data_IF_135453698094
#
_entry.id   IF_135453698094
#
_cell.length_a   1.000
_cell.length_b   1.000
_cell.length_c   1.000
_cell.angle_alpha   90.00
_cell.angle_beta   90.00
_cell.angle_gamma   90.00
#
_symmetry.space_group_name_H-M   'P 1'
#
loop_
_entity.id
_entity.type
_entity.pdbx_description
1 polymer ?
#
# COMPACT_ATOMS: atom_id res chain seq x y z
N UNK A 1 -25.09 -29.37 30.96
CA UNK A 1 -25.40 -28.41 30.68
C UNK A 1 -25.21 -26.91 30.79
N UNK A 2 -24.98 -26.69 29.41
CA UNK A 2 -24.24 -25.10 29.09
C UNK A 2 -24.88 -23.97 29.69
N UNK A 3 -24.45 -23.45 30.46
CA UNK A 3 -25.29 -22.49 30.92
C UNK A 3 -24.46 -21.34 30.14
N UNK A 4 -25.68 -20.25 30.00
CA UNK A 4 -24.86 -18.91 29.49
C UNK A 4 -25.47 -18.28 29.79
N UNK A 5 -24.48 -17.53 30.60
CA UNK A 5 -24.38 -16.29 31.47
C UNK A 5 -24.68 -14.82 30.24
N UNK A 6 -25.76 -14.65 30.34
CA UNK A 6 -26.26 -13.05 29.66
C UNK A 6 -26.02 -11.71 30.87
N UNK A 7 -25.30 -10.86 30.85
CA UNK A 7 -25.18 -9.83 31.46
C UNK A 7 -25.96 -8.72 31.03
N UNK A 8 -26.72 -8.01 31.53
CA UNK A 8 -27.70 -6.83 30.83
C UNK A 8 -26.32 -6.23 30.81
N UNK A 9 -26.58 -5.00 29.96
CA UNK A 9 -24.96 -4.16 29.65
C UNK A 9 -24.15 -4.49 28.66
N UNK A 10 -23.86 -6.33 28.48
CA UNK A 10 -23.44 -6.06 27.04
C UNK A 10 -22.08 -7.62 27.32
N UNK A 11 -22.22 -7.87 28.32
CA UNK A 11 -21.04 -8.97 28.64
C UNK A 11 -21.67 -10.33 28.70
N UNK A 12 -21.26 -11.54 27.95
CA UNK A 12 -21.75 -12.75 27.69
C UNK A 12 -20.45 -13.26 28.31
N UNK A 13 -20.50 -13.90 29.49
CA UNK A 13 -19.37 -15.25 29.70
C UNK A 13 -20.07 -16.47 29.74
N UNK A 14 -19.70 -17.52 28.63
CA UNK A 14 -19.77 -18.99 29.08
C UNK A 14 -19.02 -19.71 29.72
N UNK A 15 -19.69 -20.48 30.64
CA UNK A 15 -18.89 -20.98 31.23
C UNK A 15 -18.86 -22.69 30.95
N UNK A 16 -18.31 -23.55 30.86
CA UNK A 16 -17.96 -25.11 31.20
C UNK A 16 -16.83 -25.42 30.68
N UNK A 17 -15.40 -24.19 30.42
CA UNK A 17 -14.02 -24.84 30.62
C UNK A 17 -13.39 -23.72 30.61
N UNK A 18 -13.61 -22.88 31.32
CA UNK A 18 -13.24 -21.15 31.32
C UNK A 18 -12.20 -22.16 32.33
N UNK A 19 -10.70 -22.82 32.16
CA UNK A 19 -9.28 -22.48 32.47
C UNK A 19 -9.35 -20.72 33.11
N UNK A 20 -9.27 -20.61 34.47
CA UNK A 20 -9.47 -19.38 35.46
C UNK A 20 -8.67 -18.45 34.05
N UNK A 21 -9.48 -17.10 33.70
CA UNK A 21 -8.63 -16.21 32.92
C UNK A 21 -7.59 -16.33 33.57
N UNK A 22 -6.20 -16.02 32.69
CA UNK A 22 -4.80 -15.72 33.16
C UNK A 22 -4.99 -14.39 33.74
N UNK A 23 -4.21 -14.76 35.45
CA UNK A 23 -4.10 -13.26 35.97
C UNK A 23 -3.04 -12.37 35.59
N UNK A 24 -2.48 -12.17 34.36
CA UNK A 24 -2.04 -11.46 33.41
C UNK A 24 -3.09 -10.93 32.65
N UNK A 25 -4.29 -10.79 32.70
CA UNK A 25 -5.50 -9.92 31.96
C UNK A 25 -5.24 -10.09 30.43
N UNK A 26 -4.84 -12.00 29.68
CA UNK A 26 -4.43 -11.99 28.74
C UNK A 26 -6.00 -12.42 27.53
N UNK A 27 -7.29 -13.29 28.39
CA UNK A 27 -8.19 -13.49 28.28
C UNK A 27 -9.39 -12.96 28.94
N UNK A 28 -10.04 -12.49 27.77
CA UNK A 28 -11.73 -12.19 28.18
C UNK A 28 -12.76 -12.83 27.93
N UNK A 29 -12.44 -13.58 27.01
CA UNK A 29 -13.33 -14.66 26.01
C UNK A 29 -12.84 -15.87 24.95
N UNK A 30 -12.91 -17.24 25.88
CA UNK A 30 -12.62 -18.32 24.49
C UNK A 30 -13.64 -18.29 24.01
N UNK A 31 -13.71 -18.59 22.51
CA UNK A 31 -14.88 -18.94 21.59
C UNK A 31 -13.82 -20.15 21.41
N UNK A 32 -14.57 -21.13 21.90
CA UNK A 32 -14.05 -22.59 21.40
C UNK A 32 -15.04 -23.56 20.66
N UNK A 33 -15.33 -24.18 19.91
CA UNK A 33 -16.34 -25.56 20.22
C UNK A 33 -16.08 -26.04 18.57
N UNK A 34 -15.74 -27.65 18.64
CA UNK A 34 -16.40 -28.45 17.32
C UNK A 34 -17.37 -28.29 16.94
N UNK A 35 -18.01 -27.15 16.22
CA UNK A 35 -19.20 -27.18 15.11
C UNK A 35 -18.49 -26.73 14.07
N UNK A 36 -19.01 -27.16 13.14
CA UNK A 36 -19.08 -26.48 11.50
C UNK A 36 -19.78 -25.59 11.41
N UNK A 37 -19.77 -24.65 12.70
CA UNK A 37 -20.42 -23.14 12.29
C UNK A 37 -19.17 -22.49 12.63
N UNK A 38 -19.86 -20.80 12.20
CA UNK A 38 -19.06 -19.98 12.46
C UNK A 38 -18.59 -19.45 14.09
N UNK A 39 -17.50 -19.48 14.66
CA UNK A 39 -17.52 -19.56 16.01
C UNK A 39 -17.28 -18.08 16.75
N UNK A 40 -17.63 -16.95 15.68
CA UNK A 40 -17.61 -16.05 16.30
C UNK A 40 -18.88 -14.93 15.41
N UNK A 41 -19.34 -14.11 15.35
CA UNK A 41 -20.67 -13.71 14.83
C UNK A 41 -20.94 -12.15 15.29
N UNK A 42 -20.27 -11.33 14.70
CA UNK A 42 -20.76 -10.13 15.30
C UNK A 42 -21.89 -8.88 14.04
N UNK A 43 -22.77 -8.53 14.31
CA UNK A 43 -23.19 -7.14 13.83
C UNK A 43 -22.37 -5.25 13.54
N UNK A 44 -20.90 -5.77 14.11
CA UNK A 44 -20.51 -4.71 14.28
C UNK A 44 -19.25 -4.58 13.77
N UNK A 45 -18.27 -3.91 14.00
CA UNK A 45 -16.78 -4.33 14.36
C UNK A 45 -16.31 -4.85 15.23
N UNK A 46 -15.09 -5.53 14.64
CA UNK A 46 -14.08 -6.15 16.00
C UNK A 46 -12.86 -5.05 16.23
N UNK A 47 -12.86 -5.03 17.57
CA UNK A 47 -11.83 -3.92 17.50
C UNK A 47 -10.50 -4.91 18.32
N UNK A 48 -9.17 -4.96 17.71
CA UNK A 48 -8.30 -5.84 17.97
C UNK A 48 -6.84 -5.38 17.89
N UNK A 49 -6.41 -4.34 18.87
CA UNK A 49 -5.49 -3.78 18.83
C UNK A 49 -3.87 -3.79 18.73
N UNK A 50 -4.19 -5.57 18.93
CA UNK A 50 -2.86 -6.07 18.93
C UNK A 50 -2.47 -7.16 17.59
N UNK A 51 -3.94 -6.90 17.13
CA UNK A 51 -4.02 -7.92 15.35
C UNK A 51 -4.58 -9.06 15.64
N UNK A 52 -4.38 -9.68 14.78
CA UNK A 52 -5.40 -11.21 14.62
C UNK A 52 -4.49 -12.55 13.70
N UNK A 53 -4.49 -13.25 14.88
CA UNK A 53 -3.93 -14.46 14.07
C UNK A 53 -4.60 -15.38 13.42
N UNK A 54 -3.99 -15.27 12.23
CA UNK A 54 -4.69 -16.01 11.16
C UNK A 54 -4.13 -17.51 10.99
N UNK A 55 -5.17 -18.66 11.23
CA UNK A 55 -4.28 -20.20 11.00
C UNK A 55 -3.39 -20.71 12.20
N UNK A 56 -2.88 -20.43 12.89
CA UNK A 56 -2.03 -20.58 14.14
C UNK A 56 -1.56 -19.21 15.12
N UNK A 57 -0.85 -19.76 16.06
CA UNK A 57 0.08 -18.78 17.03
C UNK A 57 1.00 -18.37 16.67
N UNK A 58 1.45 -18.40 15.78
CA UNK A 58 3.42 -18.29 15.43
C UNK A 58 3.12 -16.74 14.81
N UNK A 59 4.07 -15.79 15.59
CA UNK A 59 4.23 -14.58 14.65
C UNK A 59 4.10 -14.34 13.33
N UNK A 60 4.53 -15.38 12.33
CA UNK A 60 3.95 -15.24 11.13
C UNK A 60 2.71 -15.46 10.62
N UNK A 61 1.42 -15.52 11.46
CA UNK A 61 0.34 -15.85 11.13
C UNK A 61 -0.49 -14.38 11.80
N UNK A 62 0.86 -13.72 12.35
CA UNK A 62 0.00 -12.14 12.85
C UNK A 62 -0.45 -11.64 11.81
N UNK A 63 -1.67 -11.24 11.86
CA UNK A 63 -2.67 -10.09 10.76
C UNK A 63 -2.45 -8.50 11.85
N UNK A 64 -1.37 -7.88 11.74
CA UNK A 64 -1.04 -6.76 13.02
C UNK A 64 -1.20 -5.57 12.26
N UNK A 65 -1.38 -5.80 10.95
CA UNK A 65 -1.29 -4.21 10.37
C UNK A 65 -2.28 -4.31 8.98
N UNK A 66 -2.92 -3.23 9.30
CA UNK A 66 -3.97 -2.93 7.95
C UNK A 66 -4.63 -1.14 7.96
N UNK A 67 -3.79 -0.58 6.70
CA UNK A 67 -3.70 0.84 6.72
C UNK A 67 -4.83 1.02 5.24
N UNK A 68 -5.25 1.68 4.73
CA UNK A 68 -5.31 2.36 3.38
C UNK A 68 -5.56 3.99 3.88
N UNK A 69 -5.12 5.12 2.58
CA UNK A 69 -5.34 5.85 2.79
C UNK A 69 -4.57 6.77 1.37
N UNK A 70 -4.64 7.97 1.76
CA UNK A 70 -3.89 9.42 -0.04
C UNK A 70 -2.61 9.52 0.17
N UNK A 71 -2.34 9.47 -1.21
CA UNK A 71 -0.70 10.45 -1.06
C UNK A 71 -0.88 11.17 -1.57
N UNK A 72 0.01 11.55 -1.90
CA UNK A 72 0.44 13.22 -2.74
C UNK A 72 1.87 12.52 -3.86
N UNK A 73 1.70 12.17 -4.93
CA UNK A 73 3.09 11.62 -5.77
C UNK A 73 3.26 13.29 -6.24
N UNK A 74 5.50 13.37 -6.34
CA UNK A 74 5.70 14.39 -7.11
C UNK A 74 6.24 14.28 -8.16
N UNK A 75 6.36 14.49 -8.88
CA UNK A 75 7.39 14.26 -10.16
C UNK A 75 8.64 15.17 -10.17
N UNK A 76 9.60 14.57 -9.70
CA UNK A 76 10.86 15.71 -10.08
C UNK A 76 12.21 15.12 -11.35
N UNK A 77 12.85 16.09 -12.42
CA UNK A 77 13.60 15.38 -12.68
C UNK A 77 15.27 15.71 -12.30
N UNK A 78 16.25 14.79 -12.19
CA UNK A 78 17.10 14.65 -11.67
C UNK A 78 16.86 15.26 -10.10
N UNK A 79 15.69 15.01 -9.42
CA UNK A 79 15.96 15.53 -8.44
C UNK A 79 15.16 17.13 -7.84
N UNK A 80 14.90 17.42 -8.95
CA UNK A 80 14.45 19.42 -9.04
C UNK A 80 12.90 19.00 -10.03
N UNK A 81 12.13 19.95 -9.29
CA UNK A 81 10.64 20.50 -9.68
C UNK A 81 10.83 21.59 -10.04
N UNK A 82 11.45 21.88 -11.07
CA UNK A 82 11.40 23.61 -11.39
C UNK A 82 9.95 24.09 -12.59
N UNK A 83 9.04 24.60 -12.26
CA UNK A 83 8.06 25.03 -13.07
C UNK A 83 7.45 23.33 -14.08
N UNK A 84 7.55 22.82 -13.08
CA UNK A 84 6.37 21.26 -12.95
C UNK A 84 4.70 22.37 -12.50
N UNK A 85 4.03 21.86 -12.84
CA UNK A 85 2.35 21.94 -12.40
C UNK A 85 1.41 21.02 -12.59
N UNK A 86 0.81 20.87 -12.09
CA UNK A 86 -0.29 19.57 -12.09
C UNK A 86 -1.41 20.34 -12.44
N UNK A 87 -2.47 19.26 -13.02
CA UNK A 87 -4.31 20.26 -12.77
C UNK A 87 -4.55 19.83 -14.53
N UNK A 88 -5.67 19.86 -14.24
CA UNK A 88 -6.36 20.24 -15.73
C UNK A 88 -8.07 20.39 -15.34
N UNK A 89 -8.62 21.47 -15.80
CA UNK A 89 -10.07 21.65 -15.93
C UNK A 89 -10.59 20.64 -16.68
N UNK A 90 -11.93 20.37 -15.86
CA UNK A 90 -12.58 20.86 -14.48
C UNK A 90 -12.42 20.05 -12.99
N UNK A 91 -10.93 19.24 -13.09
CA UNK A 91 -11.09 18.42 -11.83
C UNK A 91 -10.01 19.00 -11.52
N UNK A 92 -9.85 19.43 -10.25
CA UNK A 92 -9.22 19.92 -9.25
C UNK A 92 -8.19 19.01 -8.28
N UNK A 93 -7.89 17.67 -8.74
CA UNK A 93 -6.86 16.84 -8.11
C UNK A 93 -6.49 15.51 -9.26
N UNK A 94 -5.09 16.24 -10.10
CA UNK A 94 -4.62 15.41 -11.02
C UNK A 94 -3.11 14.88 -10.41
N UNK A 95 -3.14 14.90 -9.27
CA UNK A 95 -2.23 14.17 -8.12
C UNK A 95 -2.51 13.81 -7.06
N UNK A 96 -2.77 12.89 -7.34
CA UNK A 96 -3.21 11.73 -6.40
C UNK A 96 -2.33 10.12 -6.39
N UNK A 97 -2.28 9.69 -5.49
CA UNK A 97 -2.59 8.02 -4.78
C UNK A 97 -3.50 7.59 -4.01
N UNK A 98 -3.26 6.64 -4.14
CA UNK A 98 -4.22 5.72 -2.84
C UNK A 98 -3.67 4.37 -2.95
N UNK A 99 -3.60 4.20 -1.29
CA UNK A 99 -2.63 2.64 -1.40
C UNK A 99 -3.65 1.96 -0.27
N UNK A 100 -2.85 0.59 -0.32
CA UNK A 100 -3.71 -0.32 0.69
C UNK A 100 -2.47 -1.18 1.66
N UNK A 101 -2.25 -1.13 2.79
CA UNK A 101 -0.68 -1.71 3.35
C UNK A 101 -1.65 -2.82 4.02
N UNK A 102 -1.19 -4.34 3.83
CA UNK A 102 -1.88 -5.54 4.20
C UNK A 102 -0.33 -6.01 5.40
N UNK A 103 -0.09 -6.36 6.71
CA UNK A 103 0.94 -6.43 6.29
C UNK A 103 2.40 -5.36 6.29
N UNK A 104 3.54 -5.80 5.73
CA UNK A 104 4.50 -4.88 5.08
C UNK A 104 4.24 -4.89 3.42
N UNK A 105 2.81 -5.47 2.76
CA UNK A 105 2.96 -5.31 1.75
C UNK A 105 1.70 -4.35 1.47
N UNK A 106 2.12 -3.50 0.11
CA UNK A 106 1.74 -1.87 0.07
C UNK A 106 1.55 -2.10 -1.46
N UNK A 107 0.12 -1.94 -1.04
CA UNK A 107 -0.27 -2.11 -2.97
C UNK A 107 -0.81 -0.57 -3.24
N UNK A 108 -0.60 0.36 -4.53
CA UNK A 108 -1.00 1.42 -4.69
C UNK A 108 -1.28 1.49 -6.12
N UNK A 109 -2.00 2.28 -6.26
CA UNK A 109 -2.56 2.90 -7.89
C UNK A 109 -2.32 4.63 -7.32
N UNK A 110 -1.81 5.62 -8.31
CA UNK A 110 -2.01 6.97 -8.01
C UNK A 110 -2.02 7.15 -10.03
N UNK A 111 -2.09 8.74 -9.99
CA UNK A 111 -2.10 9.41 -11.21
C UNK A 111 -1.25 10.50 -11.06
N UNK A 112 -0.78 11.48 -12.09
CA UNK A 112 -0.62 12.85 -12.35
C UNK A 112 -0.59 12.86 -13.38
N UNK A 113 -1.41 14.04 -13.47
CA UNK A 113 -1.37 15.20 -15.14
C UNK A 113 -0.92 16.09 -15.03
N UNK A 114 0.45 16.34 -16.43
CA UNK A 114 0.74 17.86 -15.88
C UNK A 114 -0.06 18.91 -16.85
N UNK A 115 0.35 19.90 -16.07
CA UNK A 115 -0.20 21.25 -16.99
C UNK A 115 1.01 22.17 -17.86
N UNK A 116 2.15 21.83 -17.17
CA UNK A 116 3.36 21.96 -17.07
C UNK A 116 4.80 21.09 -16.83
N UNK A 117 5.14 20.70 -17.84
CA UNK A 117 6.42 19.76 -17.43
C UNK A 117 7.81 20.81 -16.53
N UNK A 118 7.64 21.79 -16.87
CA UNK A 118 8.75 22.76 -16.65
C UNK A 118 9.85 22.69 -16.97
N UNK A 119 10.97 23.02 -16.47
CA UNK A 119 12.24 23.29 -17.08
C UNK A 119 13.26 22.30 -16.67
N UNK A 120 13.22 21.52 -15.32
CA UNK A 120 13.95 20.61 -15.04
C UNK A 120 14.40 19.87 -16.18
N UNK A 121 15.85 18.98 -16.25
CA UNK A 121 16.31 18.27 -16.53
C UNK A 121 16.53 16.93 -16.17
N UNK A 122 16.66 15.69 -16.79
CA UNK A 122 17.02 14.66 -16.22
C UNK A 122 16.08 13.62 -16.00
N UNK A 123 16.61 12.52 -15.17
CA UNK A 123 15.61 11.00 -15.12
C UNK A 123 14.68 11.75 -14.06
N UNK A 124 13.44 10.87 -14.78
CA UNK A 124 12.08 11.13 -13.89
C UNK A 124 12.06 9.98 -12.96
N UNK A 125 11.68 10.53 -11.39
CA UNK A 125 11.41 10.25 -10.69
C UNK A 125 10.35 10.79 -10.07
N UNK A 126 9.37 9.75 -9.09
CA UNK A 126 8.48 9.84 -8.65
C UNK A 126 8.22 9.67 -7.26
N UNK A 127 8.54 10.71 -6.19
CA UNK A 127 8.37 11.12 -5.06
C UNK A 127 7.36 10.75 -4.19
N UNK A 128 7.43 10.48 -3.21
CA UNK A 128 6.37 10.38 -2.18
C UNK A 128 5.77 9.22 -1.84
N UNK A 129 5.96 7.87 -2.11
CA UNK A 129 5.64 6.38 -1.44
C UNK A 129 4.98 6.72 0.19
N UNK A 130 4.09 6.13 0.11
CA UNK A 130 3.44 6.35 1.62
C UNK A 130 4.22 5.71 2.62
N UNK A 131 5.30 4.75 2.11
CA UNK A 131 6.05 4.07 3.12
C UNK A 131 7.65 4.24 2.29
N UNK A 132 8.58 3.68 3.15
CA UNK A 132 9.84 3.47 2.51
C UNK A 132 9.81 1.82 2.13
N UNK A 133 10.42 1.81 0.84
CA UNK A 133 10.34 0.16 0.37
C UNK A 133 11.89 -0.26 1.70
N UNK A 134 11.36 -2.05 1.96
CA UNK A 134 12.07 -2.30 2.84
C UNK A 134 13.24 -2.81 2.20
N UNK A 135 14.60 -2.56 3.30
CA UNK A 135 15.92 -3.00 2.34
C UNK A 135 16.09 -4.66 2.66
N UNK A 136 15.74 -5.19 2.04
CA UNK A 136 15.66 -7.02 1.80
C UNK A 136 16.45 -7.29 0.72
N UNK A 137 17.41 -8.24 1.00
CA UNK A 137 17.90 -8.57 -0.83
C UNK A 137 16.76 -8.71 -1.38
N UNK A 138 17.54 -8.22 -2.60
CA UNK A 138 16.46 -8.80 -3.60
C UNK A 138 14.82 -8.12 -3.96
N UNK A 139 14.84 -7.48 -2.90
CA UNK A 139 13.58 -6.85 -2.34
C UNK A 139 13.31 -4.85 -3.21
N UNK A 140 12.63 -5.96 -4.59
CA UNK A 140 12.54 -4.11 -5.52
C UNK A 140 10.52 -4.12 -5.42
N UNK A 141 10.10 -3.20 -5.54
CA UNK A 141 8.73 -2.63 -5.45
C UNK A 141 9.02 -2.71 -7.05
N UNK A 142 7.75 -3.33 -7.63
CA UNK A 142 7.40 -3.44 -9.17
C UNK A 142 5.97 -2.56 -9.62
N UNK A 143 6.07 -1.41 -10.71
CA UNK A 143 4.93 -1.13 -10.99
C UNK A 143 4.70 -1.15 -12.37
N UNK A 144 3.59 -0.62 -12.94
CA UNK A 144 2.97 -0.97 -14.23
C UNK A 144 2.16 0.55 -15.00
N UNK A 145 2.17 1.00 -15.84
CA UNK A 145 1.52 1.45 -16.41
C UNK A 145 0.49 1.61 -16.99
N UNK A 146 -0.72 1.69 -16.05
CA UNK A 146 -2.12 1.46 -16.62
C UNK A 146 -2.90 2.59 -17.48
N UNK A 147 -2.06 3.48 -17.22
CA UNK A 147 -2.78 4.60 -18.98
C UNK A 147 -1.48 5.02 -18.77
N UNK A 148 -0.80 5.89 -20.26
CA UNK A 148 -0.32 7.32 -20.38
C UNK A 148 -1.31 7.82 -21.50
N UNK A 149 -1.24 8.98 -21.60
CA UNK A 149 -1.09 9.78 -22.63
C UNK A 149 -0.26 11.29 -22.76
N UNK A 150 -0.04 11.87 -24.16
CA UNK A 150 0.81 12.43 -24.08
C UNK A 150 2.41 12.13 -22.93
N UNK A 151 2.60 11.17 -23.20
CA UNK A 151 3.87 10.72 -22.72
C UNK A 151 4.36 9.82 -24.02
N UNK A 152 5.47 9.87 -24.13
CA UNK A 152 6.18 8.60 -25.13
C UNK A 152 6.62 7.06 -24.26
N UNK A 153 5.43 5.96 -23.75
CA UNK A 153 6.32 5.10 -22.96
C UNK A 153 7.29 4.67 -23.73
N UNK A 154 8.23 4.19 -23.11
CA UNK A 154 9.53 3.60 -24.05
C UNK A 154 8.80 2.16 -23.93
N UNK A 155 9.80 1.59 -25.43
CA UNK A 155 9.64 -0.12 -25.34
C UNK A 155 10.20 -0.86 -24.07
N UNK A 156 9.47 -1.68 -23.60
CA UNK A 156 9.97 -2.54 -22.52
C UNK A 156 10.29 -1.56 -21.11
N UNK A 157 9.14 -1.03 -20.85
CA UNK A 157 8.99 -0.01 -19.88
C UNK A 157 9.37 -1.03 -18.43
N UNK A 158 10.34 -0.46 -17.40
CA UNK A 158 10.46 -1.54 -16.03
C UNK A 158 10.19 0.01 -15.37
N UNK A 159 9.19 -0.57 -13.82
CA UNK A 159 8.87 0.65 -13.03
C UNK A 159 9.23 0.13 -12.18
N UNK A 160 10.55 0.82 -11.44
CA UNK A 160 10.88 -0.07 -9.80
C UNK A 160 10.88 0.96 -8.89
N UNK A 161 10.84 0.41 -7.63
CA UNK A 161 11.05 1.03 -5.83
C UNK A 161 12.22 0.86 -5.39
N UNK A 162 13.04 1.22 -5.31
CA UNK A 162 14.62 0.85 -4.68
C UNK A 162 14.41 0.68 -3.38
N UNK A 163 15.54 -0.19 -2.84
CA UNK A 163 15.19 -0.51 -0.94
C UNK A 163 15.53 0.70 -0.53
N UNK A 164 15.21 0.79 0.30
CA UNK A 164 15.08 2.13 1.54
C UNK A 164 15.23 3.43 1.02
N UNK A 165 14.51 3.49 -0.18
CA UNK A 165 13.76 4.64 -1.01
C UNK A 165 12.05 4.64 -0.67
N UNK A 166 11.23 5.94 -1.15
CA UNK A 166 10.31 6.33 -1.00
C UNK A 166 10.46 7.08 -2.18
N UNK A 167 11.20 6.46 -3.87
CA UNK A 167 11.18 6.85 -5.16
C UNK A 167 10.88 5.33 -5.97
N UNK A 168 9.47 5.86 -6.82
CA UNK A 168 9.38 5.35 -7.96
C UNK A 168 10.05 6.05 -8.99
N UNK A 169 10.75 4.80 -9.24
CA UNK A 169 11.72 5.05 -10.79
C UNK A 169 11.51 4.69 -11.95
N UNK A 170 11.23 5.59 -13.19
CA UNK A 170 10.68 4.72 -14.71
C UNK A 170 11.92 5.07 -15.33
N UNK A 171 11.87 3.47 -15.67
CA UNK A 171 13.14 2.74 -16.82
C UNK A 171 12.55 2.15 -17.92
N UNK A 172 13.58 1.84 -18.27
CA UNK A 172 13.26 0.53 -19.56
C UNK A 172 14.75 -0.11 -20.19
N UNK A 173 14.26 -0.84 -20.64
CA UNK A 173 15.33 -1.75 -21.65
C UNK A 173 15.09 -1.27 -22.88
N UNK A 174 16.36 -0.92 -24.13
CA UNK A 174 16.24 -0.41 -25.14
C UNK A 174 16.31 -2.03 -25.99
N UNK A 175 16.52 -2.10 -27.44
CA UNK A 175 16.43 -3.23 -27.80
C UNK A 175 17.56 -4.04 -28.14
N UNK A 176 18.62 -3.56 -27.75
CA UNK A 176 19.78 -4.16 -27.76
C UNK A 176 20.28 -4.76 -26.18
N UNK A 177 19.28 -4.99 -25.52
CA UNK A 177 19.27 -5.03 -23.86
C UNK A 177 19.66 -3.69 -22.65
N UNK A 178 20.75 -2.92 -23.66
CA UNK A 178 20.73 -2.36 -22.12
C UNK A 178 19.86 -1.22 -21.94
N UNK A 179 19.74 -0.97 -20.34
CA UNK A 179 19.37 -0.50 -19.26
C UNK A 179 19.16 0.77 -19.57
N UNK A 180 18.07 2.06 -19.38
CA UNK A 180 17.77 3.39 -19.35
C UNK A 180 16.90 4.08 -18.36
N UNK A 181 17.18 4.89 -18.08
CA UNK A 181 16.30 5.86 -17.42
C UNK A 181 15.28 6.72 -18.26
N UNK A 182 13.72 6.66 -17.64
CA UNK A 182 12.91 7.55 -18.67
C UNK A 182 13.48 9.47 -18.10
N UNK A 183 13.29 9.94 -18.88
CA UNK A 183 13.83 11.61 -18.63
C UNK A 183 12.65 12.88 -19.35
N UNK A 184 13.03 13.66 -18.59
CA UNK A 184 12.36 15.29 -19.28
C UNK A 184 11.83 15.08 -20.26
N UNK A 185 12.38 14.07 -21.05
CA UNK A 185 12.57 14.27 -22.53
C UNK A 185 11.07 13.59 -23.23
N UNK A 186 10.90 12.64 -22.29
CA UNK A 186 9.37 11.72 -22.33
C UNK A 186 8.68 12.50 -22.28
N UNK A 187 8.41 13.25 -21.44
CA UNK A 187 7.09 13.88 -20.87
C UNK A 187 6.95 15.33 -22.13
N UNK A 188 5.97 15.40 -21.71
CA UNK A 188 5.13 17.00 -22.46
C UNK A 188 4.30 17.45 -21.43
N UNK A 189 3.87 18.93 -22.12
CA UNK A 189 2.85 19.51 -21.34
C UNK A 189 1.38 18.65 -21.28
N UNK A 190 0.82 18.82 -20.20
CA UNK A 190 -0.56 17.45 -20.84
C UNK A 190 -0.14 16.14 -20.50
N UNK A 191 0.85 15.52 -20.20
CA UNK A 191 1.48 14.66 -19.76
C UNK A 191 0.30 13.66 -18.46
N UNK A 192 -0.26 12.75 -19.08
CA UNK A 192 -1.12 12.20 -18.18
C UNK A 192 -0.66 10.68 -17.90
N UNK A 193 -0.29 10.23 -16.74
CA UNK A 193 -0.19 8.75 -16.32
C UNK A 193 -0.17 8.22 -15.05
N UNK A 194 -1.25 7.19 -15.06
CA UNK A 194 -1.64 6.45 -14.15
C UNK A 194 -0.60 4.96 -13.99
N UNK A 195 -0.07 5.36 -12.80
CA UNK A 195 0.47 3.93 -12.16
C UNK A 195 -0.06 2.51 -11.29
N UNK A 196 -0.04 1.74 -11.50
CA UNK A 196 -0.59 0.88 -10.26
C UNK A 196 0.93 0.09 -10.02
N UNK A 197 1.16 -0.25 -8.59
CA UNK A 197 2.10 -1.07 -8.36
C UNK A 197 2.07 -1.87 -6.76
N UNK A 198 3.05 -2.36 -6.45
CA UNK A 198 2.89 -3.47 -4.57
C UNK A 198 4.52 -3.30 -4.66
N UNK A 199 4.80 -3.10 -3.69
CA UNK A 199 5.97 -3.17 -2.72
C UNK A 199 6.46 -3.73 -1.65
N UNK A 200 7.28 -3.64 -0.82
CA UNK A 200 7.43 -4.07 0.48
C UNK A 200 8.17 -3.44 1.21
N UNK A 201 7.11 -2.67 2.42
CA UNK A 201 7.29 -1.93 3.01
C UNK A 201 8.45 -2.13 3.89
N UNK A 202 9.35 -1.24 4.58
CA UNK A 202 10.19 -0.91 6.02
C UNK A 202 8.74 -1.52 7.53
#
# INVERSE_FOLDING_TARGET
PSQAFVVKDGMVVTGANQTAASTSGDYICALGGNVGAKSLHTKGHILADGGIYLGGSASANLLDFYQQGIWTPTLKFAGNEVGITYGGAPQTVYRAGHYVKIGNVVTFSMRIILTSKGTSVGEALLYGLPYVVASLPGNYGSAMYSFANNFAIPERASITMDSSQSIIRLRFTNSAGAYGNVTNGTFNNNSDIILTGTYISA
#
